data_IF_235667511143
#
_entry.id   IF_235667511143
#
_cell.length_a   1.000
_cell.length_b   1.000
_cell.length_c   1.000
_cell.angle_alpha   90.00
_cell.angle_beta   90.00
_cell.angle_gamma   90.00
#
_symmetry.space_group_name_H-M   'P 1'
#
loop_
_entity.id
_entity.type
_entity.pdbx_description
1 polymer ?
#
# COMPACT_ATOMS: atom_id res chain seq x y z
N UNK A 1 38.27 29.97 -43.22
CA UNK A 1 38.44 28.50 -42.91
C UNK A 1 37.24 28.73 -41.46
N UNK A 2 36.60 27.50 -42.08
CA UNK A 2 35.44 26.91 -41.03
C UNK A 2 36.07 25.86 -40.02
N UNK A 3 36.13 26.16 -38.85
CA UNK A 3 36.71 25.45 -38.06
C UNK A 3 35.77 24.31 -37.77
N UNK A 4 36.67 22.80 -38.31
CA UNK A 4 35.46 21.32 -38.13
C UNK A 4 35.66 21.48 -36.92
N UNK A 5 34.92 21.85 -36.25
CA UNK A 5 34.57 20.83 -34.75
C UNK A 5 34.69 19.50 -34.81
N UNK A 6 35.59 19.19 -34.16
CA UNK A 6 35.67 17.63 -33.80
C UNK A 6 34.74 16.83 -33.43
N UNK A 7 34.69 15.50 -33.93
CA UNK A 7 33.34 15.13 -33.42
C UNK A 7 32.89 14.18 -32.23
N UNK A 8 34.44 14.24 -31.78
CA UNK A 8 34.53 13.34 -30.30
C UNK A 8 34.26 14.32 -29.15
N UNK A 9 33.97 15.72 -28.73
CA UNK A 9 33.89 16.80 -27.88
C UNK A 9 33.19 15.85 -27.47
N UNK A 10 31.38 15.97 -28.22
CA UNK A 10 30.51 15.69 -27.40
C UNK A 10 30.34 14.32 -27.40
N UNK A 11 30.72 13.67 -27.53
CA UNK A 11 30.14 11.89 -27.40
C UNK A 11 30.21 11.90 -25.62
N UNK A 12 31.51 12.28 -25.15
CA UNK A 12 31.66 11.80 -23.64
C UNK A 12 30.54 12.38 -22.73
N UNK A 13 30.43 13.72 -22.96
CA UNK A 13 28.94 14.27 -22.16
C UNK A 13 27.49 13.39 -22.55
N UNK A 14 27.57 12.83 -23.62
CA UNK A 14 26.20 11.87 -23.44
C UNK A 14 26.57 11.08 -23.40
N UNK A 15 27.08 10.09 -22.38
CA UNK A 15 27.42 9.00 -21.99
C UNK A 15 27.49 9.24 -20.93
N UNK A 16 28.15 10.15 -20.15
CA UNK A 16 27.31 10.17 -18.96
C UNK A 16 26.58 10.72 -18.26
N UNK A 17 25.98 11.60 -19.07
CA UNK A 17 24.33 11.59 -19.00
C UNK A 17 23.31 10.41 -18.50
N UNK A 18 23.32 9.53 -19.50
CA UNK A 18 22.67 8.36 -19.66
C UNK A 18 22.90 7.25 -18.91
N UNK A 19 24.30 7.67 -18.26
CA UNK A 19 25.10 6.85 -17.01
C UNK A 19 24.23 7.45 -15.78
N UNK A 20 24.71 8.85 -15.59
CA UNK A 20 24.06 8.87 -14.51
C UNK A 20 21.92 8.77 -14.44
N UNK A 21 21.18 9.16 -15.36
CA UNK A 21 19.97 8.80 -15.80
C UNK A 21 19.83 7.44 -15.31
N UNK A 22 20.44 6.36 -16.05
CA UNK A 22 20.59 5.06 -15.17
C UNK A 22 20.65 4.82 -13.85
N UNK A 23 22.12 5.55 -13.32
CA UNK A 23 21.93 5.25 -11.89
C UNK A 23 20.54 5.76 -11.39
N UNK A 24 20.45 6.62 -11.69
CA UNK A 24 19.19 7.55 -10.63
C UNK A 24 17.68 6.46 -10.81
N UNK A 25 17.59 6.16 -11.68
CA UNK A 25 16.28 5.13 -12.10
C UNK A 25 16.63 3.48 -11.46
N UNK A 26 18.27 3.48 -11.41
CA UNK A 26 18.21 1.50 -10.88
C UNK A 26 18.78 1.75 -9.11
N UNK A 27 19.05 2.72 -8.77
CA UNK A 27 19.26 3.20 -7.79
C UNK A 27 18.33 3.07 -6.22
N UNK A 28 17.44 3.79 -6.90
CA UNK A 28 16.25 3.59 -5.27
C UNK A 28 15.75 2.35 -5.27
N UNK A 29 15.33 1.96 -6.44
CA UNK A 29 14.77 0.36 -6.19
C UNK A 29 15.45 -0.71 -5.96
N UNK A 30 16.94 -0.76 -6.15
CA UNK A 30 17.84 -1.52 -5.73
C UNK A 30 18.01 -1.27 -4.65
N UNK A 31 17.86 -0.67 -3.70
CA UNK A 31 18.25 -0.33 -2.74
C UNK A 31 16.52 -0.54 -1.66
N UNK A 32 16.07 -0.73 -1.96
CA UNK A 32 14.54 -0.87 -1.73
C UNK A 32 14.48 -2.69 -1.93
N UNK A 33 15.13 -3.38 -2.90
CA UNK A 33 15.12 -4.99 -3.23
C UNK A 33 16.12 -5.67 -2.32
N UNK A 34 17.33 -4.94 -1.99
CA UNK A 34 17.83 -4.76 -1.07
C UNK A 34 17.68 -5.12 0.77
N UNK A 35 16.97 -4.27 1.06
CA UNK A 35 16.54 -4.41 1.89
C UNK A 35 15.65 -5.09 2.99
N UNK A 36 14.83 -5.49 1.73
CA UNK A 36 13.90 -6.60 1.28
C UNK A 36 14.34 -8.17 0.91
N UNK A 37 15.76 -8.58 1.12
CA UNK A 37 16.52 -9.03 0.96
C UNK A 37 15.68 -10.33 -0.38
N UNK A 38 15.55 -9.54 -1.55
CA UNK A 38 14.77 -10.04 -2.60
C UNK A 38 15.79 -10.14 -4.23
N UNK A 39 16.53 -11.00 -4.23
CA UNK A 39 17.54 -11.38 -4.68
C UNK A 39 16.71 -11.19 -6.63
N UNK A 40 16.28 -11.93 -6.24
CA UNK A 40 15.24 -11.85 -7.81
C UNK A 40 14.75 -10.85 -8.28
N UNK A 41 14.04 -9.99 -7.16
CA UNK A 41 13.79 -8.53 -7.60
C UNK A 41 14.68 -7.39 -7.76
N UNK A 42 15.87 -7.61 -7.63
CA UNK A 42 17.04 -7.13 -8.24
C UNK A 42 17.49 -7.25 -9.47
N UNK A 43 17.26 -8.72 -10.00
CA UNK A 43 17.39 -8.73 -11.64
C UNK A 43 16.58 -8.23 -12.03
N UNK A 44 15.14 -8.36 -11.97
CA UNK A 44 14.12 -7.33 -12.31
C UNK A 44 14.54 -6.21 -12.30
N UNK A 45 13.98 -5.39 -11.33
CA UNK A 45 15.16 -3.61 -11.82
C UNK A 45 16.22 -3.39 -12.84
N UNK A 46 17.11 -4.55 -12.82
CA UNK A 46 18.23 -4.39 -13.78
C UNK A 46 17.50 -4.35 -15.02
N UNK A 47 16.91 -5.21 -15.74
CA UNK A 47 16.29 -5.59 -16.77
C UNK A 47 15.21 -4.28 -16.79
N UNK A 48 14.11 -4.35 -16.19
CA UNK A 48 13.28 -3.13 -16.26
C UNK A 48 14.00 -1.70 -16.39
N UNK A 49 14.87 -0.95 -15.87
CA UNK A 49 15.52 0.41 -15.18
C UNK A 49 16.57 -0.07 -16.92
N UNK A 50 16.82 -0.84 -17.70
CA UNK A 50 17.37 -1.00 -19.05
C UNK A 50 16.50 -0.95 -20.11
N UNK A 51 15.24 -1.46 -20.00
CA UNK A 51 14.16 -1.29 -21.06
C UNK A 51 13.47 0.26 -20.66
N UNK A 52 13.45 0.88 -19.25
CA UNK A 52 13.04 2.25 -19.34
C UNK A 52 14.34 3.38 -20.31
N UNK A 53 15.42 3.00 -19.76
CA UNK A 53 16.26 3.71 -20.53
C UNK A 53 16.16 3.85 -21.64
N UNK A 54 16.46 2.54 -22.75
CA UNK A 54 15.64 2.06 -24.26
C UNK A 54 14.55 3.06 -24.14
N UNK A 55 13.49 2.93 -23.84
CA UNK A 55 12.35 3.97 -24.31
C UNK A 55 12.68 5.39 -24.26
N UNK A 56 13.44 5.85 -22.96
CA UNK A 56 13.73 7.04 -22.32
C UNK A 56 14.82 7.48 -23.77
N UNK A 57 15.44 6.95 -24.12
CA UNK A 57 16.77 7.09 -25.37
C UNK A 57 16.11 7.50 -26.45
N UNK A 58 15.05 6.69 -27.10
CA UNK A 58 14.26 6.81 -27.93
C UNK A 58 13.35 8.18 -28.07
N UNK A 59 12.96 8.02 -26.96
CA UNK A 59 11.77 9.42 -26.42
C UNK A 59 12.51 10.87 -26.74
N UNK A 60 13.99 10.93 -26.11
CA UNK A 60 14.51 12.18 -26.46
C UNK A 60 15.24 12.07 -27.05
N UNK A 61 15.51 11.31 -28.20
CA UNK A 61 16.24 11.80 -29.88
C UNK A 61 15.04 12.32 -30.61
N UNK A 62 13.41 11.91 -30.27
CA UNK A 62 12.78 12.72 -31.14
C UNK A 62 12.15 13.92 -30.27
N UNK A 63 12.53 13.90 -29.15
CA UNK A 63 12.44 15.23 -28.57
C UNK A 63 12.98 16.67 -29.08
N UNK A 64 12.88 16.74 -30.58
CA UNK A 64 13.27 17.73 -31.14
C UNK A 64 12.59 19.68 -30.22
N UNK A 65 11.62 19.40 -30.29
CA UNK A 65 10.98 20.80 -29.94
C UNK A 65 11.33 21.13 -28.04
N UNK A 66 10.60 22.54 -28.03
CA UNK A 66 10.84 22.91 -26.70
C UNK A 66 10.11 22.44 -25.85
N UNK A 67 8.89 21.89 -26.62
CA UNK A 67 7.75 21.10 -25.36
C UNK A 67 7.73 19.81 -25.48
N UNK A 68 8.53 19.06 -26.66
CA UNK A 68 9.06 17.71 -26.45
C UNK A 68 9.55 17.66 -25.55
N UNK A 69 10.66 18.24 -25.50
CA UNK A 69 11.46 18.37 -24.66
C UNK A 69 11.39 18.09 -22.92
N UNK A 70 10.15 19.11 -22.79
CA UNK A 70 9.70 19.59 -21.13
C UNK A 70 8.59 18.35 -21.04
N UNK A 71 8.06 17.49 -22.40
CA UNK A 71 7.44 16.32 -21.88
C UNK A 71 8.50 15.73 -21.19
N UNK A 72 9.01 15.03 -21.88
CA UNK A 72 10.23 14.05 -21.65
C UNK A 72 11.05 14.34 -20.39
N UNK A 73 11.72 15.82 -19.68
CA UNK A 73 11.83 15.76 -18.98
C UNK A 73 10.82 15.48 -17.54
N UNK A 74 9.20 15.91 -17.95
CA UNK A 74 8.54 15.45 -17.28
C UNK A 74 8.16 13.89 -16.77
N UNK A 75 8.54 13.54 -17.77
CA UNK A 75 8.34 11.92 -17.54
C UNK A 75 9.67 10.82 -16.96
N UNK A 76 10.70 11.85 -17.34
CA UNK A 76 11.97 11.22 -16.46
C UNK A 76 11.86 11.49 -15.23
N UNK A 77 11.28 13.04 -14.44
CA UNK A 77 11.37 13.68 -13.05
C UNK A 77 9.95 12.49 -12.37
N UNK A 78 8.84 12.30 -13.29
CA UNK A 78 8.30 11.40 -12.65
C UNK A 78 8.57 10.01 -12.34
N UNK A 79 9.37 9.52 -13.27
CA UNK A 79 9.96 8.16 -13.07
C UNK A 79 11.16 8.42 -11.78
N UNK A 80 11.56 8.87 -11.68
CA UNK A 80 12.65 9.16 -10.63
C UNK A 80 11.90 9.37 -9.25
N UNK A 81 11.34 9.85 -9.50
CA UNK A 81 9.89 10.51 -8.05
C UNK A 81 9.57 9.12 -7.66
N UNK A 82 8.93 8.35 -8.50
CA UNK A 82 7.95 7.11 -8.32
C UNK A 82 9.19 5.95 -7.61
N UNK A 83 10.32 6.30 -8.46
CA UNK A 83 11.13 4.71 -7.60
C UNK A 83 11.68 5.72 -6.19
N UNK A 84 11.90 6.61 -6.01
CA UNK A 84 12.78 7.18 -4.74
C UNK A 84 11.15 7.21 -3.86
N UNK A 85 10.18 7.64 -4.14
CA UNK A 85 8.75 7.11 -3.23
C UNK A 85 8.78 5.50 -2.90
N UNK A 86 8.74 4.60 -3.94
CA UNK A 86 8.97 3.22 -3.54
C UNK A 86 9.98 2.77 -2.50
N UNK A 87 11.15 3.48 -2.66
CA UNK A 87 12.24 3.56 -1.69
C UNK A 87 11.87 3.60 -0.19
N UNK A 88 11.25 4.82 -0.52
CA UNK A 88 11.13 5.31 1.35
C UNK A 88 9.61 4.57 1.76
N UNK A 89 8.82 4.22 0.43
CA UNK A 89 7.68 3.09 1.34
C UNK A 89 8.21 1.88 1.85
N UNK A 90 9.16 1.11 0.89
CA UNK A 90 10.00 0.01 1.60
C UNK A 90 10.90 0.16 2.91
N UNK A 91 11.40 1.46 2.90
CA UNK A 91 12.28 1.54 4.26
C UNK A 91 11.37 1.75 5.33
N UNK A 92 9.56 2.17 4.92
CA UNK A 92 9.45 2.48 5.85
C UNK A 92 7.79 1.46 6.37
N UNK A 93 7.51 0.84 5.77
CA UNK A 93 6.50 -0.48 5.99
C UNK A 93 7.13 -1.91 5.24
N UNK A 94 8.17 -1.85 4.82
CA UNK A 94 8.63 -3.17 4.10
C UNK A 94 8.45 -3.75 3.07
N UNK A 95 7.22 -2.62 2.53
CA UNK A 95 6.42 -3.13 0.97
C UNK A 95 6.39 -1.19 -0.32
N UNK A 96 6.44 -2.04 -1.29
CA UNK A 96 6.43 -1.04 -1.59
C UNK A 96 4.68 -0.27 -2.39
N UNK A 97 4.73 -0.25 -3.75
CA UNK A 97 3.00 -0.09 -4.22
C UNK A 97 2.24 -0.89 -3.43
N UNK A 98 1.45 -1.00 -2.69
CA UNK A 98 0.26 -1.78 -2.53
C UNK A 98 -0.74 -0.96 -2.20
N UNK A 99 -2.08 -1.67 -2.06
CA UNK A 99 -3.14 -0.84 -1.40
C UNK A 99 -3.23 -0.02 -0.50
N UNK A 100 -2.19 -0.42 0.41
CA UNK A 100 -2.00 0.39 1.36
C UNK A 100 -1.85 1.73 1.69
N UNK A 101 -0.71 1.82 0.53
CA UNK A 101 -0.70 3.45 0.03
C UNK A 101 -2.07 4.25 -0.24
N UNK A 102 -3.00 3.81 -0.43
CA UNK A 102 -4.25 4.53 -0.81
C UNK A 102 -4.95 4.85 0.28
N UNK A 103 -5.36 3.47 1.55
CA UNK A 103 -5.47 3.48 2.53
C UNK A 103 -5.01 4.57 3.45
N UNK A 104 -3.96 4.57 3.29
CA UNK A 104 -2.91 5.82 4.10
C UNK A 104 -2.61 6.87 3.65
N UNK A 105 -3.76 7.09 2.57
CA UNK A 105 -3.52 8.24 1.87
C UNK A 105 -4.47 9.76 2.38
N UNK A 106 -4.62 9.77 3.13
CA UNK A 106 -4.86 10.77 4.64
C UNK A 106 -4.04 12.09 5.07
N UNK A 107 -4.90 13.13 5.19
CA UNK A 107 -4.09 14.55 5.19
C UNK A 107 -2.62 13.97 6.25
N UNK A 108 -3.53 13.48 7.27
CA UNK A 108 -2.34 13.21 8.76
C UNK A 108 -0.89 12.18 8.34
N UNK A 109 -1.46 11.55 7.89
CA UNK A 109 -0.36 10.59 6.81
C UNK A 109 0.63 11.50 6.33
N UNK A 110 0.23 12.53 5.78
CA UNK A 110 1.37 12.86 5.06
C UNK A 110 1.64 14.04 5.70
N UNK A 111 1.07 14.67 6.54
CA UNK A 111 1.94 16.00 7.66
C UNK A 111 2.78 15.00 8.61
N UNK A 112 2.55 14.09 9.67
CA UNK A 112 3.39 13.30 9.69
C UNK A 112 4.83 13.00 8.95
N UNK A 113 4.39 12.14 7.52
CA UNK A 113 5.70 12.20 6.66
C UNK A 113 6.54 13.15 6.52
N UNK A 114 5.85 14.48 6.83
CA UNK A 114 6.35 15.41 6.33
C UNK A 114 7.35 16.20 7.85
N UNK A 115 7.02 16.08 8.90
CA UNK A 115 6.87 16.12 9.57
C UNK A 115 8.62 15.26 10.56
N UNK A 116 8.25 13.48 9.73
CA UNK A 116 9.22 12.95 10.04
C UNK A 116 10.77 13.20 9.21
N UNK A 117 10.16 13.47 7.89
CA UNK A 117 11.32 13.17 6.48
C UNK A 117 11.36 14.42 5.81
N UNK A 118 10.88 15.79 6.23
CA UNK A 118 11.09 16.93 5.83
C UNK A 118 12.18 17.31 4.98
N UNK A 119 13.24 16.95 5.70
CA UNK A 119 14.19 17.43 4.91
C UNK A 119 14.88 16.15 4.07
N UNK A 120 14.84 15.29 3.66
CA UNK A 120 14.32 14.11 2.75
C UNK A 120 13.97 14.92 1.65
N UNK A 121 12.54 14.75 2.01
CA UNK A 121 11.43 15.29 0.57
C UNK A 121 11.86 16.70 0.27
N UNK A 122 12.51 17.72 0.93
CA UNK A 122 13.30 19.04 0.43
C UNK A 122 14.47 18.90 -0.47
N UNK A 123 15.13 17.82 -0.16
CA UNK A 123 16.56 17.70 -0.64
C UNK A 123 15.98 17.05 -2.42
N UNK A 124 15.07 16.20 -2.36
CA UNK A 124 14.42 15.22 -3.37
C UNK A 124 13.72 16.10 -4.20
N UNK A 125 12.75 17.38 -3.86
CA UNK A 125 12.27 18.46 -4.51
C UNK A 125 13.39 19.23 -5.36
N UNK A 126 14.49 19.67 -4.21
CA UNK A 126 15.03 20.78 -4.84
C UNK A 126 16.24 19.77 -6.24
N UNK A 127 16.51 18.40 -5.81
CA UNK A 127 17.09 17.32 -7.30
C UNK A 127 16.43 17.60 -8.31
N UNK A 128 15.13 17.58 -8.04
CA UNK A 128 13.84 17.07 -8.95
C UNK A 128 14.17 18.73 -9.59
N UNK A 129 13.66 19.78 -9.16
CA UNK A 129 13.64 21.16 -9.50
C UNK A 129 14.85 21.46 -10.27
N UNK A 130 15.83 21.22 -9.71
CA UNK A 130 17.60 20.88 -10.30
C UNK A 130 17.59 20.27 -11.85
N UNK A 131 16.89 19.16 -11.82
CA UNK A 131 17.15 18.27 -12.67
C UNK A 131 15.94 18.72 -13.90
N UNK A 132 15.11 19.40 -13.57
CA UNK A 132 14.06 19.96 -14.33
C UNK A 132 14.88 20.68 -15.30
N UNK A 133 15.29 21.85 -14.86
CA UNK A 133 16.34 22.88 -15.46
C UNK A 133 17.26 22.20 -16.17
N UNK A 134 17.93 21.43 -15.72
CA UNK A 134 19.16 20.93 -16.59
C UNK A 134 19.03 19.71 -17.66
N UNK A 135 17.85 19.15 -17.57
CA UNK A 135 17.55 18.08 -18.22
C UNK A 135 17.36 18.26 -19.72
N UNK A 136 16.18 19.45 -19.85
CA UNK A 136 15.57 20.18 -21.02
C UNK A 136 16.99 20.29 -22.40
N UNK A 137 18.20 21.13 -20.95
CA UNK A 137 19.11 21.84 -21.95
C UNK A 137 20.26 20.97 -22.74
N UNK A 138 20.38 19.91 -21.52
CA UNK A 138 21.10 18.62 -22.27
C UNK A 138 21.03 18.00 -23.47
N UNK A 139 19.63 17.89 -23.03
CA UNK A 139 19.06 17.02 -24.11
C UNK A 139 19.26 18.15 -25.64
N UNK A 140 19.02 19.22 -25.62
CA UNK A 140 19.29 20.13 -26.69
C UNK A 140 20.58 19.60 -27.46
N UNK A 141 21.70 19.56 -26.77
CA UNK A 141 22.86 18.79 -27.69
C UNK A 141 23.28 17.49 -27.89
N UNK A 142 22.12 16.66 -27.09
CA UNK A 142 21.97 15.30 -27.06
C UNK A 142 20.93 14.92 -28.46
N UNK A 143 21.98 15.14 -30.16
CA UNK A 143 21.32 15.42 -30.93
C UNK A 143 21.54 14.18 -31.92
N UNK A 144 22.29 13.25 -31.29
CA UNK A 144 22.81 11.84 -32.14
C UNK A 144 22.28 11.01 -32.12
N UNK A 145 21.52 10.34 -32.66
CA UNK A 145 20.43 8.80 -32.36
C UNK A 145 20.42 8.49 -33.79
N UNK A 146 20.22 7.45 -33.97
CA UNK A 146 20.56 6.23 -34.87
C UNK A 146 18.99 6.23 -35.65
N UNK A 147 19.16 6.66 -37.52
CA UNK A 147 17.80 6.44 -38.03
C UNK A 147 17.28 4.72 -37.97
N UNK A 148 18.40 3.94 -37.75
CA UNK A 148 18.31 2.77 -37.99
C UNK A 148 18.27 2.51 -37.09
N UNK A 149 17.14 1.29 -36.40
CA UNK A 149 17.10 0.34 -34.70
C UNK A 149 15.86 0.91 -34.04
N UNK A 150 15.77 1.88 -34.24
CA UNK A 150 14.98 2.65 -33.03
C UNK A 150 13.74 2.23 -32.80
N UNK A 151 13.00 2.12 -33.89
CA UNK A 151 12.36 0.71 -33.59
C UNK A 151 12.26 -0.38 -32.88
N UNK A 152 13.64 -1.07 -33.02
CA UNK A 152 14.04 -2.39 -32.47
C UNK A 152 14.12 -1.99 -30.98
N UNK A 153 15.31 -0.53 -30.59
CA UNK A 153 15.33 -0.40 -29.41
C UNK A 153 14.24 -0.13 -28.58
N UNK A 154 13.04 0.62 -29.06
CA UNK A 154 11.81 0.54 -28.63
C UNK A 154 11.09 -0.64 -28.17
N UNK A 155 11.01 -1.35 -29.29
CA UNK A 155 10.32 -3.17 -28.90
C UNK A 155 11.37 -4.10 -28.08
N UNK A 156 12.14 -3.67 -28.08
CA UNK A 156 12.96 -4.47 -26.52
C UNK A 156 12.95 -3.60 -25.70
N UNK A 157 13.00 -2.17 -25.22
CA UNK A 157 12.60 -1.98 -23.68
C UNK A 157 11.33 -2.27 -23.65
N UNK A 158 10.32 -1.80 -24.71
CA UNK A 158 8.77 -2.40 -24.10
C UNK A 158 8.67 -4.17 -23.50
N UNK A 159 9.77 -4.71 -24.41
CA UNK A 159 9.65 -5.91 -24.22
C UNK A 159 10.58 -6.66 -22.59
N UNK A 160 11.34 -5.76 -22.09
CA UNK A 160 12.13 -6.15 -21.05
C UNK A 160 10.97 -5.51 -19.92
N UNK A 161 10.67 -4.33 -20.18
CA UNK A 161 9.83 -3.99 -19.43
C UNK A 161 8.76 -4.90 -18.81
N UNK A 162 7.71 -5.48 -19.68
CA UNK A 162 6.87 -6.75 -19.96
C UNK A 162 7.12 -7.50 -19.20
N UNK A 163 8.65 -8.52 -19.23
CA UNK A 163 9.11 -9.49 -18.58
C UNK A 163 9.24 -8.97 -17.26
N UNK A 164 9.95 -8.04 -17.17
CA UNK A 164 10.62 -7.29 -15.83
C UNK A 164 9.33 -6.83 -15.27
N UNK A 165 8.54 -6.77 -15.44
CA UNK A 165 7.25 -5.64 -14.81
C UNK A 165 7.38 -5.64 -13.46
N UNK A 166 7.28 -6.78 -12.75
CA UNK A 166 7.80 -6.68 -11.16
C UNK A 166 8.88 -5.92 -10.76
N UNK A 167 9.59 -5.59 -11.29
CA UNK A 167 10.55 -4.48 -11.01
C UNK A 167 10.25 -2.59 -11.28
N UNK A 168 9.66 -3.20 -11.74
CA UNK A 168 8.70 -1.34 -12.38
C UNK A 168 7.78 -0.83 -11.51
N UNK A 169 8.07 0.18 -10.61
CA UNK A 169 7.36 0.78 -9.55
C UNK A 169 6.30 1.41 -10.11
N UNK A 170 6.39 2.32 -11.24
CA UNK A 170 4.92 2.43 -12.71
C UNK A 170 4.10 1.50 -12.66
N UNK A 171 3.97 -0.24 -12.68
CA UNK A 171 3.47 -0.72 -12.97
C UNK A 171 3.18 -1.26 -12.10
N UNK A 172 3.73 -1.44 -10.65
CA UNK A 172 3.33 -2.09 -9.21
C UNK A 172 1.77 -0.78 -8.81
N UNK A 173 2.82 0.80 -8.96
CA UNK A 173 1.75 1.47 -8.84
C UNK A 173 0.20 1.29 -9.22
N UNK A 174 0.13 1.27 -10.53
CA UNK A 174 -0.79 0.78 -11.57
C UNK A 174 -1.86 -0.27 -11.01
N UNK A 175 -0.83 -1.17 -10.66
CA UNK A 175 -1.61 -2.66 -10.33
C UNK A 175 -2.22 -2.04 -8.97
N UNK A 176 -1.76 -1.42 -8.03
CA UNK A 176 -2.19 -0.97 -7.01
C UNK A 176 -3.31 -0.14 -6.91
N UNK A 177 -3.45 0.91 -7.46
CA UNK A 177 -4.48 1.79 -8.04
C UNK A 177 -5.75 0.96 -8.64
N UNK A 178 -5.19 0.46 -9.59
CA UNK A 178 -6.18 -0.90 -9.91
C UNK A 178 -7.14 -1.77 -9.06
N UNK A 179 -6.39 -2.75 -8.40
CA UNK A 179 -6.53 -3.31 -7.12
C UNK A 179 -7.74 -2.21 -6.23
N UNK A 180 -7.10 -1.10 -5.92
CA UNK A 180 -8.07 -0.22 -4.95
C UNK A 180 -9.68 0.16 -5.77
N UNK A 181 -9.20 0.63 -7.00
CA UNK A 181 -10.41 1.38 -7.35
C UNK A 181 -11.62 -0.05 -7.94
N UNK A 182 -11.24 -1.05 -8.48
CA UNK A 182 -11.48 -2.58 -8.81
C UNK A 182 -11.12 -3.33 -8.13
N UNK A 183 -11.79 -3.65 -7.03
CA UNK A 183 -11.72 -4.49 -5.69
C UNK A 183 -12.17 -6.02 -6.73
N UNK A 184 -11.32 -7.00 -6.10
CA UNK A 184 -12.23 -8.35 -7.05
C UNK A 184 -13.50 -8.62 -5.59
N UNK A 185 -14.55 -8.57 -6.82
CA UNK A 185 -15.52 -9.17 -5.95
C UNK A 185 -16.08 -10.43 -6.50
N UNK A 186 -15.54 -11.81 -5.35
CA UNK A 186 -16.32 -12.80 -5.73
C UNK A 186 -17.56 -13.25 -5.43
N UNK A 187 -18.19 -12.96 -6.73
CA UNK A 187 -19.80 -13.40 -6.56
C UNK A 187 -19.88 -14.67 -6.27
N UNK A 188 -20.68 -14.86 -4.85
CA UNK A 188 -20.77 -16.80 -4.48
C UNK A 188 -21.86 -16.79 -5.28
N UNK A 189 -21.40 -17.91 -5.82
CA UNK A 189 -22.35 -19.09 -6.30
C UNK A 189 -24.19 -18.73 -6.06
N UNK A 190 -24.69 -18.38 -6.76
CA UNK A 190 -26.62 -18.38 -6.03
C UNK A 190 -26.72 -19.96 -5.56
N UNK A 191 -26.26 -20.74 -6.29
CA UNK A 191 -26.59 -22.19 -5.92
C UNK A 191 -25.42 -22.88 -4.53
N UNK A 192 -24.63 -22.31 -3.92
CA UNK A 192 -23.81 -22.35 -2.90
C UNK A 192 -24.54 -21.71 -2.09
N UNK A 193 -24.73 -20.71 -1.86
CA UNK A 193 -25.99 -19.38 -0.76
C UNK A 193 -27.29 -19.73 -0.51
N UNK A 194 -27.34 -20.22 -1.60
CA UNK A 194 -28.77 -21.13 -1.53
C UNK A 194 -28.65 -22.39 -0.85
N UNK A 195 -27.41 -23.45 -0.71
CA UNK A 195 -27.32 -24.52 -0.01
C UNK A 195 -26.93 -24.08 1.06
N UNK A 196 -26.13 -23.10 1.47
CA UNK A 196 -25.42 -22.62 3.15
C UNK A 196 -27.02 -22.27 3.74
N UNK A 197 -27.78 -21.34 3.42
CA UNK A 197 -28.89 -21.40 3.48
C UNK A 197 -29.77 -21.85 4.13
N UNK A 198 -30.48 -23.20 3.58
CA UNK A 198 -31.48 -24.08 3.65
C UNK A 198 -30.21 -25.40 4.54
N UNK A 199 -29.33 -25.53 4.70
CA UNK A 199 -28.16 -26.05 5.67
C UNK A 199 -28.47 -24.96 6.88
N UNK A 200 -28.85 -23.45 7.17
CA UNK A 200 -28.65 -23.22 8.71
C UNK A 200 -26.96 -22.72 9.12
N UNK A 201 -26.26 -22.66 8.13
CA UNK A 201 -24.91 -22.00 7.89
C UNK A 201 -24.45 -20.76 7.76
N UNK A 202 -25.73 -20.22 7.23
CA UNK A 202 -26.02 -18.67 7.24
C UNK A 202 -26.81 -17.85 7.64
N UNK A 203 -27.24 -17.21 8.27
CA UNK A 203 -28.65 -16.69 8.32
C UNK A 203 -28.07 -15.20 8.28
N UNK A 204 -28.85 -14.89 7.42
CA UNK A 204 -28.94 -13.70 6.66
C UNK A 204 -30.12 -12.57 7.55
N UNK A 205 -31.15 -12.90 7.87
CA UNK A 205 -31.90 -12.98 8.69
C UNK A 205 -31.63 -12.24 10.13
N UNK A 206 -30.94 -10.61 10.40
CA UNK A 206 -30.12 -10.52 11.29
C UNK A 206 -31.54 -9.15 12.29
N UNK A 207 -31.18 -9.58 13.28
CA UNK A 207 -31.93 -9.03 14.73
C UNK A 207 -31.41 -7.21 14.11
N UNK A 208 -33.01 -6.53 13.73
CA UNK A 208 -32.17 -4.84 13.87
C UNK A 208 -32.47 -4.60 15.12
N UNK A 209 -31.61 -3.04 15.16
CA UNK A 209 -31.12 -2.77 16.18
C UNK A 209 -32.52 -2.33 17.39
N UNK A 210 -32.85 -1.65 16.62
CA UNK A 210 -34.42 -1.27 17.34
C UNK A 210 -35.44 -2.58 17.99
N UNK A 211 -34.79 -3.61 17.77
CA UNK A 211 -35.70 -4.96 17.79
C UNK A 211 -35.12 -5.48 19.39
N UNK A 212 -33.79 -5.20 19.57
CA UNK A 212 -32.81 -5.29 20.64
C UNK A 212 -33.43 -4.79 22.06
N UNK A 213 -33.40 -6.25 22.63
CA UNK A 213 -33.85 -6.20 23.97
C UNK A 213 -32.83 -6.85 25.30
N UNK A 214 -32.38 -6.01 26.06
CA UNK A 214 -31.73 -6.49 26.99
C UNK A 214 -31.19 -5.89 28.28
N UNK A 215 -31.19 -6.67 28.86
CA UNK A 215 -31.15 -6.26 30.98
C UNK A 215 -29.92 -6.36 30.91
N UNK A 216 -29.06 -5.79 32.37
CA UNK A 216 -28.26 -6.25 33.20
C UNK A 216 -29.06 -7.66 33.95
N UNK A 217 -27.95 -8.37 34.44
CA UNK A 217 -28.01 -9.54 35.61
C UNK A 217 -28.54 -9.02 36.73
N UNK A 218 -29.17 -9.44 37.56
CA UNK A 218 -29.33 -8.81 39.06
C UNK A 218 -27.94 -8.18 39.42
N UNK A 219 -26.98 -9.09 39.64
CA UNK A 219 -25.48 -8.86 40.02
C UNK A 219 -24.49 -8.08 38.61
N UNK A 220 -24.51 -6.56 38.04
CA UNK A 220 -23.78 -6.94 36.82
C UNK A 220 -22.30 -6.75 36.90
N UNK A 221 -21.65 -7.26 35.93
CA UNK A 221 -20.16 -7.19 36.06
C UNK A 221 -19.67 -6.65 34.90
N UNK A 222 -18.57 -5.84 35.07
CA UNK A 222 -17.71 -5.16 33.92
C UNK A 222 -17.47 -5.85 32.66
N UNK A 223 -17.36 -5.47 32.04
CA UNK A 223 -16.79 -6.45 30.53
C UNK A 223 -15.17 -5.84 30.15
N UNK A 224 -14.63 -6.09 30.12
CA UNK A 224 -12.90 -5.62 29.69
C UNK A 224 -12.82 -6.40 28.20
N UNK A 225 -12.66 -5.87 27.07
CA UNK A 225 -12.22 -6.37 25.98
C UNK A 225 -11.17 -5.78 25.37
N UNK A 226 -9.77 -6.42 25.36
CA UNK A 226 -8.47 -6.36 25.13
C UNK A 226 -8.09 -7.13 23.69
N UNK A 227 -7.99 -5.75 22.68
CA UNK A 227 -7.94 -6.59 21.26
C UNK A 227 -6.14 -6.40 21.40
N UNK A 228 -5.60 -7.75 20.87
CA UNK A 228 -3.86 -7.67 21.03
C UNK A 228 -3.75 -7.28 19.30
N UNK A 229 -3.63 -6.73 18.82
CA UNK A 229 -3.09 -6.16 17.45
C UNK A 229 -1.88 -6.92 16.83
N UNK A 230 -2.33 -7.43 15.55
CA UNK A 230 -1.52 -8.90 15.36
C UNK A 230 -0.73 -9.72 15.75
N UNK A 231 -1.56 -9.72 17.22
CA UNK A 231 -0.97 -11.00 18.24
C UNK A 231 -1.82 -12.17 18.72
N UNK A 232 -1.12 -13.36 18.90
CA UNK A 232 -2.18 -13.97 18.98
C UNK A 232 -0.92 -15.91 19.62
N UNK A 233 -1.72 -16.55 20.06
CA UNK A 233 -0.97 -18.05 20.68
C UNK A 233 0.21 -18.22 20.29
N UNK A 234 0.09 -18.44 19.00
CA UNK A 234 1.44 -18.86 18.14
C UNK A 234 2.75 -18.15 18.42
N UNK A 235 2.59 -16.97 19.04
CA UNK A 235 3.85 -16.47 19.72
C UNK A 235 4.53 -16.90 20.69
N UNK A 236 3.48 -17.44 21.76
CA UNK A 236 3.57 -18.04 22.69
C UNK A 236 5.05 -18.44 22.65
N UNK A 237 4.94 -20.07 21.68
CA UNK A 237 6.38 -21.02 21.52
C UNK A 237 7.10 -21.06 20.05
N UNK A 238 7.52 -19.59 19.64
CA UNK A 238 8.57 -19.18 18.81
C UNK A 238 10.00 -19.61 19.42
N UNK A 239 10.44 -20.65 18.78
CA UNK A 239 11.67 -21.16 18.88
C UNK A 239 12.96 -19.66 18.79
N UNK A 240 12.87 -18.69 18.11
CA UNK A 240 13.59 -17.99 17.97
C UNK A 240 13.82 -16.81 19.16
N UNK A 241 12.69 -16.74 19.50
CA UNK A 241 12.35 -15.94 20.42
C UNK A 241 11.57 -16.37 21.79
N UNK A 242 12.23 -17.53 22.79
CA UNK A 242 10.98 -18.17 23.40
C UNK A 242 10.49 -17.84 24.10
N UNK A 243 10.70 -16.57 25.03
CA UNK A 243 10.41 -15.39 26.09
C UNK A 243 9.33 -14.37 25.16
N UNK A 244 8.72 -14.22 24.23
CA UNK A 244 8.83 -12.96 24.05
C UNK A 244 7.15 -12.28 24.26
N UNK A 245 6.40 -13.65 25.11
CA UNK A 245 4.94 -12.94 25.49
C UNK A 245 4.71 -14.05 27.19
N UNK A 246 5.77 -13.93 27.82
CA UNK A 246 6.12 -15.09 29.01
C UNK A 246 4.24 -14.26 30.17
N UNK A 247 3.56 -13.20 30.58
CA UNK A 247 2.78 -12.40 30.80
C UNK A 247 1.53 -13.34 29.96
N UNK A 248 1.39 -13.38 28.97
CA UNK A 248 0.15 -14.09 28.22
C UNK A 248 0.22 -15.62 28.18
N UNK A 249 1.25 -16.16 28.38
CA UNK A 249 1.78 -17.49 28.70
C UNK A 249 1.18 -18.08 29.74
N UNK A 250 1.54 -16.78 30.81
CA UNK A 250 1.12 -17.39 32.81
C UNK A 250 -0.40 -17.03 32.74
N UNK A 251 -0.68 -16.23 31.93
CA UNK A 251 -2.41 -16.02 31.87
C UNK A 251 -3.16 -17.00 31.35
N UNK A 252 -2.52 -17.88 30.46
CA UNK A 252 -2.93 -18.74 29.49
C UNK A 252 -2.91 -20.15 30.28
N UNK A 253 -1.59 -20.26 30.95
CA UNK A 253 -1.77 -21.37 32.38
C UNK A 253 -2.80 -21.14 33.47
N UNK A 254 -2.97 -20.09 33.73
CA UNK A 254 -3.62 -19.87 34.88
C UNK A 254 -5.14 -19.61 34.50
N UNK A 255 -5.50 -19.61 33.44
CA UNK A 255 -7.45 -19.20 32.99
C UNK A 255 -7.74 -19.93 31.90
N UNK A 256 -6.84 -20.40 31.31
CA UNK A 256 -6.93 -21.24 29.85
C UNK A 256 -7.59 -20.52 28.94
N UNK A 257 -6.62 -20.50 27.60
CA UNK A 257 -7.17 -19.44 26.43
C UNK A 257 -7.41 -20.98 25.43
N UNK A 258 -8.64 -20.26 24.41
CA UNK A 258 -9.14 -21.49 23.37
C UNK A 258 -7.90 -21.76 23.06
N UNK A 259 -7.78 -22.66 22.74
CA UNK A 259 -6.41 -23.90 21.92
C UNK A 259 -6.64 -23.54 19.93
N UNK A 260 -7.64 -23.36 19.39
CA UNK A 260 -8.24 -23.47 18.17
C UNK A 260 -9.00 -22.22 17.51
N UNK A 261 -8.71 -20.89 18.19
CA UNK A 261 -9.00 -19.67 17.42
C UNK A 261 -8.48 -19.03 16.24
N UNK A 262 -9.32 -19.32 15.24
CA UNK A 262 -9.14 -18.26 13.86
C UNK A 262 -9.82 -17.20 14.14
N UNK A 263 -8.77 -16.28 13.45
CA UNK A 263 -9.40 -14.69 13.28
C UNK A 263 -9.75 -14.96 11.70
N UNK A 264 -10.91 -14.46 10.89
CA UNK A 264 -11.31 -14.11 9.77
C UNK A 264 -10.97 -13.06 9.14
N UNK A 265 -10.42 -12.25 10.37
CA UNK A 265 -10.25 -10.59 10.01
C UNK A 265 -8.58 -10.67 9.53
N UNK A 266 -8.56 -9.92 8.19
CA UNK A 266 -7.25 -9.60 7.49
C UNK A 266 -6.81 -8.07 8.40
N UNK A 267 -7.34 -7.09 8.79
CA UNK A 267 -7.04 -5.82 9.10
C UNK A 267 -8.13 -5.59 10.83
N UNK A 268 -7.40 -4.59 11.58
CA UNK A 268 -7.75 -4.52 12.96
C UNK A 268 -9.11 -4.09 12.69
N UNK A 269 -9.74 -3.17 11.95
CA UNK A 269 -11.45 -2.94 12.80
C UNK A 269 -12.39 -3.91 11.60
N UNK A 270 -11.88 -4.61 10.86
CA UNK A 270 -12.79 -6.20 10.86
C UNK A 270 -12.45 -6.97 11.77
N UNK A 271 -11.80 -7.19 12.59
CA UNK A 271 -11.50 -7.91 13.13
C UNK A 271 -12.60 -7.16 14.49
N UNK A 272 -12.42 -6.26 14.98
CA UNK A 272 -13.18 -5.47 15.84
C UNK A 272 -14.86 -5.77 15.61
N UNK A 273 -14.90 -5.09 13.81
CA UNK A 273 -16.37 -5.33 13.62
C UNK A 273 -17.09 -6.43 13.71
N UNK A 274 -16.28 -7.61 13.45
CA UNK A 274 -16.69 -9.29 13.58
C UNK A 274 -17.20 -9.36 14.83
N UNK A 275 -15.55 -9.18 15.90
CA UNK A 275 -15.82 -10.31 16.95
C UNK A 275 -16.96 -9.10 17.81
N UNK A 276 -17.97 -7.94 17.58
CA UNK A 276 -18.52 -7.57 18.27
C UNK A 276 -20.14 -7.30 17.76
N UNK A 277 -20.14 -7.97 16.18
CA UNK A 277 -20.89 -8.02 15.62
C UNK A 277 -21.62 -9.33 15.65
N UNK A 278 -20.41 -10.65 15.82
CA UNK A 278 -20.80 -11.92 15.31
C UNK A 278 -20.63 -12.52 14.48
N UNK A 279 -20.05 -11.64 13.42
CA UNK A 279 -19.84 -11.84 11.65
C UNK A 279 -18.75 -12.71 11.55
N UNK A 280 -18.57 -13.15 10.13
CA UNK A 280 -17.22 -13.57 9.42
C UNK A 280 -17.13 -12.67 8.42
N UNK A 281 -18.06 -11.46 8.27
CA UNK A 281 -17.52 -10.91 6.23
C UNK A 281 -16.31 -10.58 6.61
N UNK A 282 -15.91 -10.38 5.29
CA UNK A 282 -14.61 -9.89 4.86
C UNK A 282 -14.73 -8.60 4.55
N UNK A 283 -13.61 -7.72 4.77
CA UNK A 283 -13.60 -6.61 4.44
C UNK A 283 -13.30 -6.54 3.14
N UNK A 284 -14.16 -5.68 2.17
CA UNK A 284 -13.55 -5.74 0.83
C UNK A 284 -12.17 -4.21 0.91
N UNK A 285 -12.44 -3.59 1.91
CA UNK A 285 -11.35 -2.73 1.42
C UNK A 285 -10.71 -2.51 2.86
N UNK A 286 -9.49 -2.19 2.78
CA UNK A 286 -8.87 -1.70 3.80
C UNK A 286 -8.60 -1.02 4.73
N UNK A 287 -9.37 0.49 4.15
CA UNK A 287 -10.26 1.77 4.67
C UNK A 287 -10.98 2.22 4.00
N UNK A 288 -12.48 2.45 4.17
CA UNK A 288 -13.05 2.62 3.68
C UNK A 288 -14.38 1.51 2.89
N UNK A 289 -15.28 0.92 3.66
CA UNK A 289 -16.54 1.19 3.51
C UNK A 289 -17.83 -0.10 3.68
N UNK A 290 -17.31 -0.57 4.49
CA UNK A 290 -18.75 -1.34 5.17
C UNK A 290 -19.07 -0.57 6.56
N UNK A 291 -17.68 -0.04 6.93
CA UNK A 291 -17.95 1.29 8.35
C UNK A 291 -18.62 2.71 7.59
N UNK A 292 -17.83 2.78 6.29
CA UNK A 292 -18.77 4.41 6.19
C UNK A 292 -19.06 4.25 4.41
N UNK A 293 -19.20 3.64 3.46
CA UNK A 293 -20.03 3.76 2.26
C UNK A 293 -21.16 2.45 2.22
N UNK A 294 -21.30 1.38 2.67
CA UNK A 294 -22.78 1.04 2.60
C UNK A 294 -23.45 0.76 4.21
N UNK A 295 -22.89 1.07 4.98
CA UNK A 295 -23.10 1.18 6.66
C UNK A 295 -23.75 -0.33 7.01
N UNK A 296 -23.27 -1.63 6.59
CA UNK A 296 -24.21 -2.60 6.80
C UNK A 296 -23.94 -2.92 8.40
N UNK A 297 -22.46 -2.32 8.76
CA UNK A 297 -22.06 -2.78 10.20
C UNK A 297 -22.42 -1.92 11.07
N UNK A 298 -22.87 -0.59 10.66
CA UNK A 298 -23.60 0.82 11.55
C UNK A 298 -25.05 0.14 11.89
N UNK A 299 -25.72 -0.90 11.21
CA UNK A 299 -27.24 -0.93 10.95
C UNK A 299 -27.28 -2.30 11.90
N UNK A 300 -26.16 -2.84 11.55
CA UNK A 300 -26.06 -4.02 12.53
C UNK A 300 -26.53 -4.18 13.72
N UNK A 301 -27.25 -5.06 14.76
CA UNK A 301 -26.96 -5.60 15.85
C UNK A 301 -25.82 -5.67 16.89
N UNK A 302 -24.81 -4.84 17.67
CA UNK A 302 -23.26 -5.59 17.80
C UNK A 302 -23.36 -5.52 19.02
N UNK A 303 -22.47 -5.86 19.65
CA UNK A 303 -21.94 -5.96 21.57
C UNK A 303 -22.61 -4.86 21.88
N UNK A 304 -21.81 -3.80 21.04
CA UNK A 304 -22.28 -2.15 22.07
C UNK A 304 -23.41 -2.33 21.99
N UNK A 305 -24.71 -2.37 21.43
CA UNK A 305 -25.95 -1.82 20.97
C UNK A 305 -26.72 -2.77 21.99
N UNK A 306 -26.27 -4.02 22.47
CA UNK A 306 -26.27 -4.80 23.33
C UNK A 306 -26.28 -4.11 24.90
N UNK A 307 -25.11 -4.09 24.97
CA UNK A 307 -24.52 -3.91 26.56
C UNK A 307 -25.26 -2.54 26.63
N UNK A 308 -25.28 -1.50 26.01
CA UNK A 308 -26.03 0.11 26.03
C UNK A 308 -27.42 -0.44 26.79
N UNK A 309 -28.12 -1.46 25.96
CA UNK A 309 -29.63 -1.46 25.93
C UNK A 309 -29.39 -1.99 27.50
N UNK A 310 -29.01 -2.85 27.55
CA UNK A 310 -28.53 -3.39 29.34
C UNK A 310 -28.52 -2.57 30.20
N UNK A 311 -28.08 -1.31 29.45
CA UNK A 311 -27.45 0.19 30.85
C UNK A 311 -25.76 0.32 30.94
N UNK A 312 -25.52 -0.20 30.05
CA UNK A 312 -23.75 -0.15 30.65
C UNK A 312 -23.32 1.11 29.54
N UNK A 313 -22.29 1.40 30.43
CA UNK A 313 -21.55 2.32 29.63
C UNK A 313 -20.73 1.64 28.71
N UNK A 314 -20.43 1.85 27.27
CA UNK A 314 -19.51 1.86 26.43
C UNK A 314 -18.54 2.71 26.90
N UNK A 315 -16.87 2.35 26.51
CA UNK A 315 -15.66 3.11 26.48
C UNK A 315 -14.74 2.29 25.77
N UNK A 316 -14.58 3.03 25.03
CA UNK A 316 -13.42 2.88 24.16
C UNK A 316 -12.09 3.42 24.59
N UNK A 317 -10.97 2.97 24.76
CA UNK A 317 -9.42 3.12 24.30
C UNK A 317 -8.47 3.15 23.77
N UNK A 318 -7.84 3.29 22.98
CA UNK A 318 -6.67 2.83 22.37
C UNK A 318 -5.76 4.63 21.84
N UNK A 319 -5.27 4.03 20.86
CA UNK A 319 -3.55 4.99 21.15
C UNK A 319 -3.96 5.65 19.66
N UNK A 320 -4.77 5.07 18.84
CA UNK A 320 -4.79 5.58 17.41
C UNK A 320 -6.02 6.10 16.96
N UNK A 321 -5.47 7.16 16.25
CA UNK A 321 -7.02 7.97 15.89
C UNK A 321 -8.12 7.54 15.73
N UNK A 322 -9.66 8.49 15.73
CA UNK A 322 -10.44 7.96 15.79
C UNK A 322 -11.32 7.77 14.49
N UNK A 323 -10.52 9.09 13.58
CA UNK A 323 -11.28 8.83 12.08
C UNK A 323 -10.57 7.36 11.34
N UNK A 324 -9.38 7.25 11.50
CA UNK A 324 -8.68 6.04 11.31
C UNK A 324 -9.07 4.53 10.97
N UNK A 325 -9.10 4.36 9.74
CA UNK A 325 -9.93 2.99 8.58
C UNK A 325 -11.63 3.35 9.15
N UNK A 326 -12.41 3.95 9.53
CA UNK A 326 -13.52 4.30 9.71
C UNK A 326 -14.08 3.69 11.26
N UNK A 327 -13.09 3.62 12.21
CA UNK A 327 -13.42 2.71 13.35
C UNK A 327 -14.10 3.73 14.48
N UNK A 328 -14.27 5.06 14.66
CA UNK A 328 -14.66 5.63 15.09
C UNK A 328 -16.31 5.73 14.83
N UNK A 329 -16.18 6.21 13.69
CA UNK A 329 -17.72 5.67 13.31
C UNK A 329 -18.90 4.73 13.58
N UNK A 330 -17.91 3.63 13.33
CA UNK A 330 -18.52 2.21 14.02
C UNK A 330 -18.61 2.55 15.52
N UNK A 331 -17.58 2.32 16.13
CA UNK A 331 -18.01 2.77 17.77
C UNK A 331 -19.17 3.52 18.25
N UNK A 332 -18.91 4.49 17.20
CA UNK A 332 -20.47 5.43 17.93
C UNK A 332 -21.51 5.18 17.33
N UNK A 333 -21.71 4.43 16.25
CA UNK A 333 -23.07 4.17 16.03
C UNK A 333 -23.41 3.12 16.79
N UNK A 334 -22.26 2.51 17.94
CA UNK A 334 -22.57 1.11 18.61
C UNK A 334 -22.42 1.60 20.03
N UNK A 335 -23.01 2.47 20.34
CA UNK A 335 -23.02 3.36 21.52
C UNK A 335 -21.57 3.46 22.47
N UNK A 336 -20.68 3.50 21.90
CA UNK A 336 -19.26 4.15 22.61
C UNK A 336 -19.24 5.44 22.41
#
# INVERSE_FOLDING_TARGET
>A
MRSQASPNSSRMPQALFWLMVGLALWTPVQWAEWQRDNSQGQWWNLFATAGWLLVLWVMAWRAQGRLSRTLWSGVLLGSIFLRVLHAGLVHFSGQGFTVDVFLHLEWRSVHLALAQYGLAIAVLFVCLGLLAVVAPRVLGFCRVGPQRGAMTAVVTGLALMLLARGGLPEYQLLRAAQAWFTPLQTELAPELLQRWQTASWLQLDLLPKEKVKARAADAPKNLILLYLESGGRALFDLPRWPDLMPNLRALDQQYGLATDLHASAFITIEGIANSQCGTLLPFQHDSDSMAAGDKVFARMTCLGDVLQRAGYQNVWLGGAEMGFAGKGAFLQAHGY
#
